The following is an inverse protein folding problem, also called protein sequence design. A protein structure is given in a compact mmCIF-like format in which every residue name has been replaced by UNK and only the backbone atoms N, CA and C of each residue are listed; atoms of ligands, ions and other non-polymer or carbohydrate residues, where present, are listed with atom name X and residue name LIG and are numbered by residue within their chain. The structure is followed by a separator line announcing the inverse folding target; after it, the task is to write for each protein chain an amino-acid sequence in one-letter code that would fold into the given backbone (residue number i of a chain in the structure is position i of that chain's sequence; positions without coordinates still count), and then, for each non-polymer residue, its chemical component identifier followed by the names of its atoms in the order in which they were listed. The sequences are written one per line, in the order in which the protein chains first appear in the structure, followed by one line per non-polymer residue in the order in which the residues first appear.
data_IF_458321387240
#
_entry.id   IF_458321387240
#
_cell.length_a   1.000
_cell.length_b   1.000
_cell.length_c   1.000
_cell.angle_alpha   90.00
_cell.angle_beta   90.00
_cell.angle_gamma   90.00
#
_symmetry.space_group_name_H-M   'P 1'
#
loop_
_entity.id
_entity.type
_entity.pdbx_description
1 polymer ?
#
# COMPACT_ATOMS: atom_id res chain seq x y z
N UNK A 1 36.04 55.48 -29.36
CA UNK A 1 35.70 53.54 -28.71
C UNK A 1 34.91 52.92 -30.14
N UNK A 2 35.72 52.27 -30.96
CA UNK A 2 35.43 51.42 -31.45
C UNK A 2 34.86 49.81 -31.46
N UNK A 3 33.55 49.73 -31.42
CA UNK A 3 32.92 48.42 -30.83
C UNK A 3 33.20 47.23 -32.34
N UNK A 4 33.65 45.96 -31.72
CA UNK A 4 33.69 45.23 -32.62
C UNK A 4 31.94 44.57 -32.55
N UNK A 5 31.81 44.56 -33.47
CA UNK A 5 30.09 43.49 -33.83
C UNK A 5 31.04 42.42 -33.76
N UNK A 6 30.58 41.34 -33.35
CA UNK A 6 30.56 40.02 -33.66
C UNK A 6 29.61 39.33 -34.01
N UNK A 7 29.98 38.94 -35.57
CA UNK A 7 29.07 38.29 -36.65
C UNK A 7 28.07 37.18 -35.68
N UNK A 8 27.03 37.84 -35.90
CA UNK A 8 25.65 37.26 -35.35
C UNK A 8 25.44 36.05 -36.57
N UNK A 9 25.49 34.23 -36.37
CA UNK A 9 25.66 33.56 -36.99
C UNK A 9 23.70 33.28 -37.38
N UNK A 10 23.23 33.99 -37.98
CA UNK A 10 21.14 33.22 -37.67
C UNK A 10 21.19 31.78 -38.46
N UNK A 11 20.57 31.02 -37.42
CA UNK A 11 20.33 29.28 -37.71
C UNK A 11 19.25 29.81 -38.39
N UNK A 12 19.90 28.72 -39.36
CA UNK A 12 18.89 28.64 -40.87
C UNK A 12 17.68 28.02 -40.17
N UNK A 13 16.57 28.75 -41.10
CA UNK A 13 15.30 27.70 -40.89
C UNK A 13 15.03 26.36 -40.84
N UNK A 14 15.60 25.40 -42.16
CA UNK A 14 15.94 24.27 -42.23
C UNK A 14 16.67 23.71 -41.37
N UNK A 15 17.46 24.17 -40.64
CA UNK A 15 18.39 23.69 -39.31
C UNK A 15 17.53 23.30 -38.29
N UNK A 16 16.33 24.33 -37.64
CA UNK A 16 15.55 24.46 -36.75
C UNK A 16 14.41 23.23 -37.20
N UNK A 17 14.21 22.94 -38.44
CA UNK A 17 13.28 21.92 -38.71
C UNK A 17 13.57 20.69 -38.42
N UNK A 18 14.59 20.78 -39.06
CA UNK A 18 15.65 18.90 -39.49
C UNK A 18 15.45 18.72 -37.31
N UNK A 19 16.26 19.59 -36.47
CA UNK A 19 16.27 19.76 -35.13
C UNK A 19 14.85 19.23 -34.74
N UNK A 20 14.03 19.79 -34.69
CA UNK A 20 12.55 19.67 -34.18
C UNK A 20 11.69 17.99 -34.64
N UNK A 21 12.37 18.04 -35.97
CA UNK A 21 12.12 16.44 -36.99
C UNK A 21 12.65 15.38 -35.49
N UNK A 22 13.77 15.61 -35.34
CA UNK A 22 14.71 14.48 -34.73
C UNK A 22 14.38 14.78 -33.26
N UNK A 23 13.83 15.97 -32.52
CA UNK A 23 13.07 15.68 -31.25
C UNK A 23 11.37 15.35 -31.36
N UNK A 24 10.99 15.08 -32.49
CA UNK A 24 9.29 14.44 -32.58
C UNK A 24 9.96 12.75 -32.55
N UNK A 25 10.73 12.65 -33.69
CA UNK A 25 11.04 11.03 -33.57
C UNK A 25 11.64 10.27 -32.59
N UNK A 26 12.57 11.33 -31.88
CA UNK A 26 13.09 10.97 -30.23
C UNK A 26 12.31 10.76 -29.09
N UNK A 27 11.47 12.07 -29.04
CA UNK A 27 10.11 11.86 -28.11
C UNK A 27 9.29 10.30 -28.42
N UNK A 28 8.78 10.27 -29.72
CA UNK A 28 7.69 9.24 -30.05
C UNK A 28 8.35 8.06 -29.58
N UNK A 29 9.51 7.69 -29.43
CA UNK A 29 10.36 6.66 -29.22
C UNK A 29 10.23 6.63 -28.10
N UNK A 30 10.53 7.28 -26.99
CA UNK A 30 10.56 7.92 -25.48
C UNK A 30 9.48 7.43 -24.64
N UNK A 31 8.65 7.84 -25.45
CA UNK A 31 7.59 7.49 -24.13
C UNK A 31 6.34 6.30 -23.79
N UNK A 32 6.89 5.19 -24.86
CA UNK A 32 6.44 4.38 -24.13
C UNK A 32 7.29 3.48 -23.49
N UNK A 33 8.53 3.62 -23.32
CA UNK A 33 9.81 3.39 -22.52
C UNK A 33 9.69 4.05 -20.77
N UNK A 34 9.18 5.19 -21.06
CA UNK A 34 8.88 6.23 -19.16
C UNK A 34 7.95 5.76 -18.98
N UNK A 35 6.75 4.76 -19.58
CA UNK A 35 5.51 4.72 -18.91
C UNK A 35 5.19 3.33 -18.14
N UNK A 36 6.19 2.47 -18.55
CA UNK A 36 6.74 0.81 -17.97
C UNK A 36 7.98 0.65 -16.68
N UNK A 37 8.33 2.01 -17.04
CA UNK A 37 9.38 1.75 -16.29
C UNK A 37 8.56 2.40 -14.62
N UNK A 38 8.14 3.34 -14.63
CA UNK A 38 7.31 4.06 -13.93
C UNK A 38 6.12 3.16 -12.76
N UNK A 39 5.41 2.11 -13.43
CA UNK A 39 5.12 0.91 -12.91
C UNK A 39 5.46 -0.05 -12.01
N UNK A 40 6.96 -0.13 -12.72
CA UNK A 40 7.69 -1.49 -11.96
C UNK A 40 8.62 -0.32 -10.93
N UNK A 41 8.70 0.42 -10.78
CA UNK A 41 9.58 1.21 -9.98
C UNK A 41 8.42 1.61 -8.36
N UNK A 42 7.01 2.18 -9.15
CA UNK A 42 6.78 2.24 -7.91
C UNK A 42 5.60 0.87 -6.90
N UNK A 43 5.71 -0.55 -8.12
CA UNK A 43 5.29 -1.91 -7.16
C UNK A 43 6.23 -1.87 -6.57
N UNK A 44 7.75 -1.65 -6.71
CA UNK A 44 9.19 -2.33 -6.14
C UNK A 44 9.01 -1.18 -4.47
N UNK A 45 8.37 0.10 -4.88
CA UNK A 45 8.62 1.25 -3.87
C UNK A 45 7.45 0.64 -2.49
N UNK A 46 6.51 0.39 -2.92
CA UNK A 46 5.00 -0.14 -2.79
C UNK A 46 5.57 -1.24 -1.63
N UNK A 47 5.87 -2.67 -2.44
CA UNK A 47 6.68 -3.90 -1.59
C UNK A 47 7.34 -3.48 -0.47
N UNK A 48 8.52 -2.45 -1.35
CA UNK A 48 9.51 -2.10 0.19
C UNK A 48 8.41 -1.15 1.39
N UNK A 49 7.86 -0.75 1.31
CA UNK A 49 6.71 0.05 1.98
C UNK A 49 6.03 -1.00 2.95
N UNK A 50 5.55 -1.78 2.63
CA UNK A 50 4.78 -3.21 2.68
C UNK A 50 5.66 -3.65 4.17
N UNK A 51 6.87 -3.86 3.64
CA UNK A 51 7.97 -4.67 4.48
C UNK A 51 8.76 -3.57 5.35
N UNK A 52 8.26 -2.20 5.49
CA UNK A 52 8.52 -1.38 6.81
C UNK A 52 7.32 -1.28 7.77
N UNK A 53 6.35 -1.49 6.87
CA UNK A 53 5.13 -1.66 7.99
C UNK A 53 5.05 -3.14 8.85
N UNK A 54 5.61 -4.08 7.77
CA UNK A 54 5.78 -5.48 8.18
C UNK A 54 6.65 -5.51 9.84
N UNK A 55 7.97 -4.72 9.25
CA UNK A 55 8.18 -4.54 10.44
C UNK A 55 7.92 -3.39 11.60
N UNK A 56 7.06 -2.70 11.78
CA UNK A 56 6.81 -1.69 12.79
C UNK A 56 5.74 -2.73 13.07
N UNK A 57 5.00 -3.50 12.96
CA UNK A 57 3.95 -4.42 13.26
C UNK A 57 5.06 -5.63 14.11
N UNK A 58 5.31 -6.22 13.47
CA UNK A 58 5.97 -7.40 14.07
C UNK A 58 6.81 -7.38 14.81
N UNK A 59 7.96 -6.39 14.17
CA UNK A 59 9.15 -5.92 14.64
C UNK A 59 10.22 -6.04 13.73
N UNK A 60 11.38 -5.77 14.70
CA UNK A 60 12.76 -6.27 13.33
C UNK A 60 13.83 -5.55 14.00
N UNK A 61 14.82 -5.52 14.03
CA UNK A 61 16.34 -5.48 13.95
C UNK A 61 16.67 -4.37 15.05
N UNK A 62 15.52 -3.14 15.65
CA UNK A 62 15.51 -2.02 16.05
C UNK A 62 14.82 -2.55 17.29
N UNK A 63 14.12 -3.58 17.47
CA UNK A 63 12.98 -4.39 18.85
C UNK A 63 11.83 -4.94 18.61
N UNK A 64 11.10 -4.81 19.39
CA UNK A 64 9.68 -5.33 19.22
C UNK A 64 8.82 -4.72 18.24
N UNK A 65 8.08 -5.01 17.53
CA UNK A 65 7.20 -3.48 17.02
C UNK A 65 5.80 -3.74 17.82
N UNK A 66 4.55 -3.46 17.23
CA UNK A 66 3.59 -2.57 17.81
C UNK A 66 3.05 -4.41 18.30
N UNK A 67 2.96 -5.78 17.48
CA UNK A 67 2.60 -7.14 18.31
C UNK A 67 3.33 -7.47 19.25
N UNK A 68 4.80 -7.38 19.16
CA UNK A 68 5.49 -7.65 20.87
C UNK A 68 5.34 -7.23 21.77
N UNK A 69 4.81 -5.48 21.43
CA UNK A 69 4.76 -4.46 22.39
C UNK A 69 3.37 -4.63 23.36
N UNK A 70 2.34 -4.94 22.27
CA UNK A 70 1.07 -5.00 22.95
C UNK A 70 0.31 -6.39 23.03
N UNK A 71 1.55 -7.44 23.55
CA UNK A 71 1.11 -8.77 23.92
C UNK A 71 0.16 -9.63 22.68
N UNK A 72 0.68 -9.52 21.52
CA UNK A 72 0.25 -10.45 20.13
C UNK A 72 -0.99 -9.50 19.49
N UNK A 73 -1.41 -8.24 20.19
CA UNK A 73 -2.94 -7.48 19.43
C UNK A 73 -1.91 -7.17 17.90
N UNK A 74 -2.82 -7.15 16.82
CA UNK A 74 -2.68 -5.77 15.67
C UNK A 74 -3.18 -4.85 15.92
N UNK A 75 -2.54 -3.52 15.16
CA UNK A 75 -2.84 -2.33 15.54
C UNK A 75 -4.20 -2.55 14.97
N UNK A 76 -4.81 -1.70 16.03
CA UNK A 76 -6.61 -1.52 16.48
C UNK A 76 -6.82 -0.57 17.52
N UNK A 77 -8.21 -0.21 17.39
CA UNK A 77 -8.56 0.65 18.61
C UNK A 77 -8.93 0.61 19.74
N UNK A 78 -9.29 -1.15 19.99
CA UNK A 78 -10.09 -1.47 20.95
C UNK A 78 -9.19 -2.92 21.16
N UNK A 79 -8.93 -3.72 22.50
CA UNK A 79 -8.70 -4.97 22.19
C UNK A 79 -9.70 -6.08 21.93
N UNK A 80 -9.93 -6.80 21.22
CA UNK A 80 -10.97 -7.61 21.08
C UNK A 80 -12.03 -7.06 20.26
N UNK A 81 -11.69 -6.17 19.06
CA UNK A 81 -12.73 -5.54 18.46
C UNK A 81 -11.77 -5.37 17.21
N UNK A 82 -12.14 -6.50 16.03
CA UNK A 82 -11.77 -6.71 14.87
C UNK A 82 -12.46 -5.13 13.94
N UNK A 83 -13.36 -4.82 14.06
CA UNK A 83 -14.14 -3.77 13.17
C UNK A 83 -13.14 -2.34 13.71
N UNK A 84 -11.99 -2.24 14.16
CA UNK A 84 -11.37 -1.20 14.50
C UNK A 84 -9.67 -1.07 14.20
N UNK A 85 -9.58 -2.76 13.34
CA UNK A 85 -8.57 -2.72 12.74
C UNK A 85 -7.85 -1.98 11.83
N UNK A 86 -6.60 -1.03 11.66
CA UNK A 86 -6.55 0.06 11.26
C UNK A 86 -4.98 0.00 11.56
N UNK A 87 -4.53 0.52 9.92
CA UNK A 87 -2.86 1.20 10.17
C UNK A 87 -2.56 2.06 10.91
N UNK A 88 -3.45 3.07 10.84
CA UNK A 88 -2.93 4.15 11.34
C UNK A 88 -3.16 4.47 12.96
N UNK A 89 -2.79 3.13 13.57
CA UNK A 89 -2.69 2.98 14.80
C UNK A 89 -1.12 2.86 15.01
N UNK A 90 -0.49 3.12 14.55
CA UNK A 90 1.08 2.63 13.70
C UNK A 90 1.37 4.07 13.93
N UNK A 91 0.95 5.12 13.98
CA UNK A 91 1.11 6.96 14.14
C UNK A 91 0.10 7.49 15.83
N UNK A 92 -0.74 7.08 16.06
CA UNK A 92 -1.90 7.23 17.13
C UNK A 92 -1.55 6.48 18.08
N UNK A 93 -1.46 7.06 19.47
CA UNK A 93 -2.13 5.75 20.22
C UNK A 93 -3.75 5.42 20.46
N UNK A 94 -3.63 4.18 20.10
CA UNK A 94 -5.27 3.75 20.09
C UNK A 94 -5.66 3.97 21.81
N UNK A 95 -6.96 3.84 22.02
CA UNK A 95 -7.86 4.13 23.45
C UNK A 95 -7.68 2.58 23.73
N UNK A 96 -7.87 1.86 23.36
CA UNK A 96 -7.43 0.17 24.36
C UNK A 96 -5.94 0.10 24.39
N UNK A 97 -5.18 0.91 24.37
CA UNK A 97 -4.05 0.08 24.88
C UNK A 97 -3.34 1.53 25.99
N UNK A 98 -2.54 0.91 27.03
CA UNK A 98 -1.72 2.01 27.84
C UNK A 98 -0.12 2.32 27.40
N UNK A 99 -0.27 3.45 27.67
CA UNK A 99 1.53 3.69 27.38
C UNK A 99 2.38 2.91 27.72
N UNK A 100 3.48 2.94 26.65
CA UNK A 100 4.38 1.76 27.23
C UNK A 100 5.19 1.95 28.87
N UNK A 101 5.48 1.07 29.26
CA UNK A 101 6.23 0.30 30.44
C UNK A 101 7.32 -0.01 30.17
N UNK A 102 8.53 1.11 30.43
CA UNK A 102 9.76 0.15 30.06
C UNK A 102 10.36 -0.75 31.06
N UNK A 103 9.56 -0.84 32.35
CA UNK A 103 9.89 -2.28 32.62
C UNK A 103 9.33 -3.16 32.93
N UNK A 104 8.56 -3.43 32.11
CA UNK A 104 7.23 -4.76 31.54
C UNK A 104 7.99 -5.31 30.01
N UNK A 105 7.85 -3.66 29.33
CA UNK A 105 8.52 -3.94 27.88
C UNK A 105 6.94 -4.62 27.06
N UNK A 106 6.06 -3.68 27.67
CA UNK A 106 4.74 -3.36 27.52
C UNK A 106 4.00 -2.38 27.16
N UNK A 107 3.02 -2.09 26.30
CA UNK A 107 2.33 -0.98 26.28
C UNK A 107 2.63 -0.60 24.69
N UNK A 108 1.62 0.72 24.37
CA UNK A 108 1.81 1.57 23.17
C UNK A 108 3.14 1.81 23.34
N UNK A 109 4.05 1.93 22.69
CA UNK A 109 5.72 2.50 22.23
C UNK A 109 5.58 3.79 21.43
N UNK A 110 4.60 3.59 20.20
CA UNK A 110 4.92 4.65 19.40
C UNK A 110 4.44 5.93 19.55
N UNK A 111 5.12 6.83 18.15
CA UNK A 111 4.24 6.06 16.80
C UNK A 111 5.68 5.25 16.20
N UNK A 112 5.12 4.13 15.97
CA UNK A 112 5.71 2.92 15.09
C UNK A 112 6.45 3.25 13.48
N UNK A 113 5.50 4.32 13.24
CA UNK A 113 5.87 5.08 11.46
C UNK A 113 6.19 6.97 11.65
N UNK A 114 7.20 6.93 11.37
CA UNK A 114 7.04 8.61 11.58
C UNK A 114 6.66 9.54 10.65
N UNK A 115 5.43 9.36 9.39
CA UNK A 115 4.86 10.20 8.71
C UNK A 115 3.90 8.84 7.73
N UNK A 116 2.91 9.18 8.04
CA UNK A 116 1.51 8.54 7.04
C UNK A 116 1.14 9.68 5.69
N UNK A 117 0.33 9.52 4.80
CA UNK A 117 -0.20 10.67 3.80
C UNK A 117 -1.62 10.85 4.55
N UNK A 118 -2.28 12.01 4.75
CA UNK A 118 -3.35 12.30 5.04
C UNK A 118 -4.07 11.89 3.65
N UNK A 119 -5.15 11.11 4.18
CA UNK A 119 -6.17 10.62 2.98
C UNK A 119 -6.72 11.91 2.53
N UNK A 120 -7.14 11.87 1.05
CA UNK A 120 -8.24 12.60 0.74
C UNK A 120 -9.32 11.47 0.01
N UNK A 121 -10.23 11.25 0.63
CA UNK A 121 -10.64 10.11 0.11
C UNK A 121 -11.91 10.57 -1.13
N UNK A 122 -11.76 12.04 -1.68
CA UNK A 122 -12.71 12.39 -3.06
C UNK A 122 -11.90 11.52 -3.87
N UNK A 123 -12.62 10.47 -4.39
CA UNK A 123 -12.43 9.87 -5.55
C UNK A 123 -11.67 8.26 -5.22
N UNK A 124 -11.39 8.24 -3.94
CA UNK A 124 -10.91 6.99 -3.78
C UNK A 124 -11.81 5.67 -4.00
N UNK A 125 -11.67 4.68 -4.42
CA UNK A 125 -12.71 3.67 -4.90
C UNK A 125 -13.00 3.05 -3.97
N UNK A 126 -14.65 2.31 -3.91
CA UNK A 126 -15.70 1.74 -2.88
C UNK A 126 -14.72 0.52 -2.58
N UNK A 127 -14.25 -0.05 -2.74
CA UNK A 127 -13.51 -1.17 -1.81
C UNK A 127 -13.11 -0.96 -0.80
N UNK A 128 -12.45 0.50 -0.61
CA UNK A 128 -11.95 1.26 0.96
C UNK A 128 -12.93 1.31 1.65
N UNK A 129 -14.40 1.67 1.48
CA UNK A 129 -15.20 1.61 2.00
C UNK A 129 -16.23 0.82 1.80
N UNK A 130 -16.20 -0.19 1.77
CA UNK A 130 -16.69 -1.32 1.91
C UNK A 130 -15.83 -2.40 3.22
N UNK A 131 -16.52 -2.26 4.67
CA UNK A 131 -16.23 -3.04 5.97
C UNK A 131 -16.48 -4.35 6.18
N UNK A 132 -16.36 -4.89 7.08
CA UNK A 132 -17.10 -6.50 7.30
C UNK A 132 -18.34 -6.23 7.95
N UNK A 133 -18.94 -4.94 8.06
CA UNK A 133 -19.95 -5.14 7.88
C UNK A 133 -21.63 -5.75 7.40
N UNK A 134 -20.93 -5.89 6.26
CA UNK A 134 -21.25 -6.63 4.72
C UNK A 134 -21.40 -7.98 4.82
N UNK A 135 -20.22 -8.54 5.38
CA UNK A 135 -19.35 -9.74 5.53
C UNK A 135 -18.63 -10.58 3.91
N UNK A 136 -18.65 -9.58 3.35
CA UNK A 136 -17.74 -8.99 2.07
C UNK A 136 -16.88 -8.45 1.81
N UNK A 137 -16.53 -7.60 3.18
CA UNK A 137 -15.89 -6.57 3.13
C UNK A 137 -14.26 -6.77 2.35
N UNK A 138 -13.50 -5.46 1.94
CA UNK A 138 -12.44 -5.60 1.93
C UNK A 138 -11.19 -5.04 2.95
N UNK A 139 -11.88 -3.76 3.86
CA UNK A 139 -11.46 -3.49 4.88
C UNK A 139 -12.04 -3.52 6.10
N UNK A 140 -11.11 -3.72 7.25
CA UNK A 140 -11.70 -4.12 8.57
C UNK A 140 -12.42 -2.56 9.01
N UNK A 141 -12.23 -1.42 8.50
CA UNK A 141 -12.69 -0.15 9.23
C UNK A 141 -12.48 0.41 8.02
N UNK A 142 -13.73 1.07 7.94
CA UNK A 142 -13.73 2.23 6.62
C UNK A 142 -13.03 3.41 6.60
N UNK A 143 -11.79 4.04 5.47
CA UNK A 143 -10.66 4.75 6.10
C UNK A 143 -11.49 6.09 5.80
N UNK A 144 -11.72 7.53 6.68
CA UNK A 144 -11.97 8.35 6.54
C UNK A 144 -10.95 9.31 6.23
N UNK A 145 -11.60 10.77 5.93
CA UNK A 145 -11.01 11.83 5.14
C UNK A 145 -9.83 12.40 6.38
N UNK A 146 -8.90 12.98 5.72
CA UNK A 146 -7.79 13.22 6.71
C UNK A 146 -6.90 12.07 8.09
N UNK A 147 -7.49 11.21 7.83
CA UNK A 147 -6.73 10.23 8.46
C UNK A 147 -5.50 9.85 8.30
N UNK A 148 -4.29 9.77 8.94
CA UNK A 148 -3.18 9.29 8.78
C UNK A 148 -3.16 8.14 8.28
N UNK A 149 -2.63 7.68 7.17
CA UNK A 149 -2.58 6.56 6.45
C UNK A 149 -1.16 6.20 5.64
N UNK A 150 -1.00 4.81 6.01
CA UNK A 150 0.12 4.13 5.15
C UNK A 150 -0.34 4.09 3.80
N UNK A 151 0.44 4.72 3.04
CA UNK A 151 0.16 5.02 1.10
C UNK A 151 1.33 4.10 0.74
N UNK A 152 0.37 3.42 -0.76
CA UNK A 152 1.46 3.04 -1.86
C UNK A 152 2.19 3.74 -2.56
N UNK A 153 2.77 3.44 -3.34
CA UNK A 153 3.51 4.31 -4.77
C UNK A 153 2.86 5.14 -5.47
N UNK A 154 1.54 4.69 -5.53
CA UNK A 154 0.65 5.01 -6.33
C UNK A 154 -0.95 6.51 -5.65
N UNK A 155 -0.03 6.46 -4.03
CA UNK A 155 -0.81 7.02 -3.08
C UNK A 155 -2.30 6.71 -2.52
N UNK A 156 -2.43 5.27 -2.66
CA UNK A 156 -3.65 5.18 -2.19
C UNK A 156 -3.34 4.32 -0.81
N UNK A 157 -4.26 4.03 0.00
CA UNK A 157 -4.08 3.42 1.44
C UNK A 157 -3.79 2.19 0.88
N UNK A 158 -2.29 2.01 1.95
CA UNK A 158 -2.08 0.16 2.18
C UNK A 158 -3.17 -0.34 3.45
N UNK A 159 -3.54 -1.45 3.71
CA UNK A 159 -5.05 -2.02 4.39
C UNK A 159 -4.03 -2.96 5.29
N UNK A 160 -5.03 -3.39 6.07
CA UNK A 160 -4.06 -4.38 7.42
C UNK A 160 -5.38 -5.31 7.04
N UNK A 161 -5.48 -6.35 6.37
CA UNK A 161 -6.82 -7.69 6.47
C UNK A 161 -6.56 -8.71 7.47
N UNK A 162 -7.33 -8.94 8.29
CA UNK A 162 -7.55 -10.32 9.19
C UNK A 162 -8.54 -11.20 8.43
N UNK A 163 -8.15 -11.94 7.46
CA UNK A 163 -8.90 -13.07 7.30
C UNK A 163 -9.87 -13.49 8.27
N UNK A 164 -11.34 -13.34 7.77
CA UNK A 164 -12.42 -14.07 8.45
C UNK A 164 -12.94 -15.23 8.14
N UNK A 165 -13.23 -16.40 8.74
CA UNK A 165 -13.93 -17.64 8.05
C UNK A 165 -15.18 -18.00 7.96
N UNK A 166 -15.82 -17.35 6.79
CA UNK A 166 -17.14 -17.73 6.94
C UNK A 166 -17.95 -18.74 7.25
N UNK A 167 -17.36 -20.13 6.72
CA UNK A 167 -17.83 -21.45 7.32
C UNK A 167 -17.90 -21.45 8.60
N UNK A 168 -17.08 -20.48 10.08
CA UNK A 168 -16.87 -20.78 11.13
C UNK A 168 -17.50 -19.24 11.72
N UNK A 169 -18.34 -19.00 11.38
CA UNK A 169 -19.38 -17.91 11.91
C UNK A 169 -18.36 -16.69 11.55
N UNK A 170 -17.39 -16.08 10.84
CA UNK A 170 -16.67 -15.12 10.73
C UNK A 170 -15.47 -14.97 11.78
N UNK A 171 -14.87 -16.42 12.45
CA UNK A 171 -13.84 -16.21 13.43
C UNK A 171 -12.18 -15.50 12.73
N UNK A 172 -11.60 -14.71 13.22
CA UNK A 172 -10.24 -13.98 12.82
C UNK A 172 -9.22 -15.41 12.41
N UNK A 173 -8.65 -15.46 11.58
CA UNK A 173 -7.84 -16.19 11.23
C UNK A 173 -6.67 -15.22 11.35
N UNK A 174 -5.91 -15.44 12.49
CA UNK A 174 -4.75 -14.53 12.65
C UNK A 174 -3.50 -14.90 11.68
N UNK A 175 -2.98 -15.96 11.51
CA UNK A 175 -2.04 -16.43 10.93
C UNK A 175 -2.00 -16.41 9.42
N UNK A 176 -3.25 -15.96 8.95
CA UNK A 176 -3.26 -14.93 7.63
C UNK A 176 -3.69 -13.70 7.74
N UNK A 177 -2.99 -13.28 8.17
CA UNK A 177 -3.00 -11.21 8.94
C UNK A 177 -2.15 -11.12 7.52
N UNK A 178 -2.64 -9.91 7.01
CA UNK A 178 -1.77 -9.27 5.85
C UNK A 178 -1.70 -8.34 5.57
N UNK A 179 -0.55 -7.35 4.88
CA UNK A 179 -0.97 -6.04 4.27
C UNK A 179 -1.54 -6.49 2.77
N UNK A 180 -2.47 -5.38 2.11
CA UNK A 180 -2.82 -5.19 1.46
C UNK A 180 -2.47 -3.61 0.34
N UNK A 181 -2.31 -3.69 -0.70
CA UNK A 181 -2.36 -2.46 -1.27
C UNK A 181 -2.81 -2.67 -2.85
N UNK A 182 -3.76 -2.03 -3.31
CA UNK A 182 -4.86 -1.69 -4.32
C UNK A 182 -4.11 -1.82 -5.95
N UNK A 183 -2.76 -2.08 -5.60
CA UNK A 183 -1.59 -1.91 -6.84
C UNK A 183 -1.58 -1.15 -8.10
N UNK A 184 -1.38 -1.39 -9.51
CA UNK A 184 -1.55 -0.53 -10.38
C UNK A 184 -2.99 0.08 -10.92
N UNK A 185 -3.87 -0.89 -10.67
CA UNK A 185 -5.37 -1.00 -11.49
C UNK A 185 -5.23 -0.05 -12.81
N UNK A 186 -5.99 0.69 -13.24
CA UNK A 186 -5.92 1.00 -14.58
C UNK A 186 -5.44 2.27 -14.80
N UNK A 187 -4.35 2.77 -13.74
CA UNK A 187 -3.93 3.98 -13.70
C UNK A 187 -4.22 4.78 -12.59
N UNK A 188 -3.37 6.13 -12.45
CA UNK A 188 -2.75 6.93 -11.64
C UNK A 188 -3.53 7.26 -10.40
N UNK A 189 -4.71 7.87 -10.78
CA UNK A 189 -6.03 8.08 -10.06
C UNK A 189 -5.94 7.21 -8.87
N UNK A 190 -6.59 7.70 -7.68
CA UNK A 190 -7.14 7.17 -6.56
C UNK A 190 -8.34 6.20 -6.32
N UNK A 191 -9.48 6.26 -7.55
CA UNK A 191 -9.92 5.47 -8.29
C UNK A 191 -9.43 4.87 -9.01
N UNK A 192 -8.77 4.72 -9.88
CA UNK A 192 -8.11 3.76 -11.00
C UNK A 192 -7.84 2.46 -10.33
N UNK A 193 -7.55 1.89 -8.82
CA UNK A 193 -7.44 0.79 -8.60
C UNK A 193 -8.44 0.50 -7.64
N UNK A 194 -8.93 -0.82 -7.23
CA UNK A 194 -10.11 -1.33 -6.21
C UNK A 194 -8.70 -2.47 -5.64
N UNK A 195 -8.95 -2.51 -4.02
CA UNK A 195 -8.99 -3.98 -3.02
C UNK A 195 -9.62 -4.98 -4.26
N UNK A 196 -8.88 -6.15 -4.66
CA UNK A 196 -10.07 -6.92 -5.64
C UNK A 196 -9.43 -8.46 -4.14
N UNK A 197 -8.77 -8.27 -3.08
CA UNK A 197 -8.40 -9.54 -2.56
C UNK A 197 -9.84 -8.86 -1.27
N UNK A 198 -10.63 -10.08 -0.89
CA UNK A 198 -11.53 -10.01 0.02
C UNK A 198 -11.21 -10.12 1.53
N UNK A 199 -11.67 -9.98 2.66
CA UNK A 199 -11.32 -10.53 3.56
C UNK A 199 -11.78 -12.08 4.43
N UNK A 200 -12.84 -11.91 3.39
CA UNK A 200 -13.38 -13.61 3.73
C UNK A 200 -12.69 -14.76 3.35
N UNK A 201 -12.62 -15.83 4.03
CA UNK A 201 -12.09 -17.27 3.81
C UNK A 201 -12.95 -17.93 4.10
N UNK A 202 -13.13 -19.41 3.27
CA UNK A 202 -13.68 -20.11 3.03
C UNK A 202 -13.17 -21.58 4.06
N UNK A 203 -12.85 -21.64 5.24
CA UNK A 203 -12.23 -23.39 5.58
C UNK A 203 -12.29 -24.62 5.62
N UNK A 204 -13.97 -24.46 4.80
CA UNK A 204 -14.95 -25.78 4.06
C UNK A 204 -14.04 -26.26 3.07
N UNK A 205 -13.60 -25.45 2.10
CA UNK A 205 -13.31 -25.91 1.20
C UNK A 205 -11.38 -25.87 1.13
N UNK A 206 -10.88 -25.61 2.02
CA UNK A 206 -9.49 -25.17 2.48
C UNK A 206 -8.36 -24.37 1.11
N UNK A 207 -9.80 -23.61 0.40
CA UNK A 207 -8.95 -22.21 -0.66
C UNK A 207 -8.96 -20.79 0.89
N UNK A 208 -7.43 -20.93 1.26
CA UNK A 208 -7.15 -19.11 1.64
C UNK A 208 -7.90 -18.22 0.59
N UNK A 209 -8.03 -17.10 0.93
CA UNK A 209 -8.38 -15.99 -0.28
C UNK A 209 -7.60 -16.43 -1.73
N UNK A 210 -7.77 -16.54 -2.83
CA UNK A 210 -7.14 -17.28 -3.81
C UNK A 210 -6.13 -16.56 -4.05
N UNK A 211 -4.99 -16.42 -4.97
CA UNK A 211 -4.27 -15.96 -5.14
C UNK A 211 -4.51 -15.09 -6.85
N UNK A 212 -5.86 -16.28 -7.27
CA UNK A 212 -6.19 -15.46 -8.47
C UNK A 212 -7.15 -14.05 -8.07
N UNK A 213 -7.80 -14.23 -6.78
CA UNK A 213 -8.96 -12.69 -6.18
C UNK A 213 -8.09 -11.75 -6.19
N UNK A 214 -6.22 -11.61 -6.26
CA UNK A 214 -5.86 -10.61 -6.08
C UNK A 214 -5.54 -9.67 -7.53
N UNK A 215 -5.92 -9.93 -8.51
CA UNK A 215 -5.32 -9.46 -9.79
C UNK A 215 -4.19 -8.56 -9.46
N UNK A 216 -4.09 -7.18 -9.74
CA UNK A 216 -3.14 -7.07 -9.59
C UNK A 216 -2.88 -6.06 -7.72
N UNK A 217 -3.61 -6.46 -6.87
CA UNK A 217 -3.29 -6.70 -5.80
C UNK A 217 -1.79 -6.65 -5.46
N UNK A 218 -1.17 -5.88 -4.42
CA UNK A 218 -0.20 -6.26 -3.46
C UNK A 218 0.15 -6.70 -2.13
N UNK A 219 0.22 -8.14 -2.28
CA UNK A 219 -0.04 -8.92 -0.69
C UNK A 219 1.37 -9.33 -0.03
N UNK A 220 0.99 -8.58 1.58
CA UNK A 220 2.03 -9.20 2.13
C UNK A 220 2.07 -9.76 3.60
N UNK A 221 1.64 -11.23 3.15
CA UNK A 221 1.76 -11.89 5.00
C UNK A 221 2.56 -11.29 6.02
N UNK A 222 1.84 -10.97 7.13
CA UNK A 222 2.36 -11.15 8.45
C UNK A 222 3.45 -11.79 8.68
N UNK A 223 3.08 -13.12 9.36
CA UNK A 223 3.08 -13.96 10.02
C UNK A 223 4.21 -15.30 9.01
N UNK A 224 3.58 -15.55 7.91
CA UNK A 224 3.65 -16.51 7.24
C UNK A 224 3.85 -16.34 5.92
N UNK A 225 4.69 -16.96 5.30
CA UNK A 225 5.32 -16.82 3.75
C UNK A 225 4.08 -16.23 3.20
N UNK A 226 3.86 -16.40 1.78
CA UNK A 226 2.85 -16.67 0.98
C UNK A 226 2.23 -17.68 0.81
N UNK A 227 1.07 -18.53 0.97
CA UNK A 227 0.66 -19.49 1.13
C UNK A 227 0.41 -19.91 -0.56
N UNK A 228 0.36 -19.04 -1.53
CA UNK A 228 0.40 -19.35 -2.81
C UNK A 228 1.97 -19.30 -3.61
N UNK A 229 2.04 -20.59 -4.19
CA UNK A 229 3.01 -20.65 -5.14
C UNK A 229 3.03 -19.49 -6.19
N UNK A 230 2.00 -18.58 -6.48
CA UNK A 230 2.22 -17.77 -7.81
C UNK A 230 2.44 -16.70 -7.20
N UNK A 231 2.05 -16.07 -5.98
CA UNK A 231 2.23 -15.40 -5.13
C UNK A 231 1.40 -13.60 -5.79
N UNK A 232 2.44 -12.59 -5.75
CA UNK A 232 1.77 -11.23 -6.28
C UNK A 232 2.47 -11.58 -7.72
N UNK A 233 1.65 -10.68 -8.56
CA UNK A 233 1.96 -10.61 -9.86
C UNK A 233 3.39 -10.08 -10.20
N UNK A 234 4.57 -10.58 -10.68
CA UNK A 234 5.89 -9.37 -10.89
C UNK A 234 5.66 -8.16 -11.00
N UNK A 235 6.30 -7.71 -10.92
CA UNK A 235 6.27 -5.76 -10.71
C UNK A 235 6.54 -5.44 -12.30
N UNK A 236 6.99 -6.41 -13.11
CA UNK A 236 7.84 -6.19 -14.35
C UNK A 236 6.39 -6.50 -15.42
N UNK A 237 5.53 -7.25 -14.95
CA UNK A 237 4.08 -7.83 -15.65
C UNK A 237 2.82 -7.15 -15.24
N UNK A 238 3.29 -5.97 -14.55
CA UNK A 238 1.98 -5.52 -13.82
C UNK A 238 1.46 -3.58 -15.43
#
# INVERSE_FOLDING_TARGET
MNGKYGMQTGMTLLELTVVLLILIAVAGLAIPYVGGAGRMAMCQATDATMQAVKQAIMGGAAGPGFYGDTLGFYPQNTKNDLTTINLRYLFTQPAGFNSFNPKTGVGWRGPYLAAGGALVTAGLDSSFANDMADNSGFVHQVISVGEQQVMDAWRRPIVLQIPLDSSNGYAPNFDYARLVSAGPGAGLALGDAAIDTHIEYDSSVNSLPEANDRNDDRVLYLKNPDPYASGNIPCDQL
#
